data_IF_305119252246
#
_entry.id   IF_305119252246
#
_cell.length_a   1.000
_cell.length_b   1.000
_cell.length_c   1.000
_cell.angle_alpha   90.00
_cell.angle_beta   90.00
_cell.angle_gamma   90.00
#
_symmetry.space_group_name_H-M   'P 1'
#
loop_
_entity.id
_entity.type
_entity.pdbx_description
1 polymer ?
#
# COMPACT_ATOMS: atom_id res chain seq x y z
N UNK A 1 1.35 -18.29 19.37
CA UNK A 1 1.31 -16.67 19.82
C UNK A 1 1.40 -15.70 18.74
N UNK A 2 2.26 -15.54 17.42
CA UNK A 2 2.64 -14.72 16.69
C UNK A 2 1.46 -14.69 15.40
N UNK A 3 1.04 -15.40 15.14
CA UNK A 3 0.21 -15.43 14.45
C UNK A 3 -1.48 -14.87 14.46
N UNK A 4 -1.73 -15.09 15.88
CA UNK A 4 -3.05 -14.52 16.34
C UNK A 4 -2.53 -12.81 16.48
N UNK A 5 -1.46 -12.27 17.13
CA UNK A 5 -1.43 -10.86 17.44
C UNK A 5 -1.01 -10.19 15.85
N UNK A 6 -0.78 -11.02 13.93
CA UNK A 6 -0.38 -10.23 13.22
C UNK A 6 -1.90 -10.36 13.03
N UNK A 7 -2.52 -11.05 13.01
CA UNK A 7 -4.30 -11.29 12.39
C UNK A 7 -4.92 -10.62 13.08
N UNK A 8 -5.06 -9.72 14.25
CA UNK A 8 -5.38 -8.67 15.28
C UNK A 8 -4.79 -7.58 14.38
N UNK A 9 -3.53 -7.33 14.85
CA UNK A 9 -3.16 -6.22 14.20
C UNK A 9 -3.67 -5.90 12.44
N UNK A 10 -3.64 -6.62 11.95
CA UNK A 10 -4.23 -6.64 9.91
C UNK A 10 -5.60 -5.89 10.22
N UNK A 11 -6.85 -6.97 11.11
CA UNK A 11 -8.30 -6.21 11.47
C UNK A 11 -8.22 -5.15 11.99
N UNK A 12 -7.12 -4.68 12.95
CA UNK A 12 -7.43 -2.91 13.33
C UNK A 12 -7.23 -2.12 12.42
N UNK A 13 -5.81 -2.63 11.41
CA UNK A 13 -5.47 -1.71 10.36
C UNK A 13 -6.77 -1.42 9.44
N UNK A 14 -7.76 -2.55 8.96
CA UNK A 14 -8.58 -2.63 8.34
C UNK A 14 -9.35 -1.60 8.95
N UNK A 15 -10.14 -1.75 10.25
CA UNK A 15 -10.93 -1.27 10.70
C UNK A 15 -10.60 0.40 10.79
N UNK A 16 -9.45 0.88 10.88
CA UNK A 16 -8.73 1.95 10.27
C UNK A 16 -8.49 2.46 8.83
N UNK A 17 -8.94 1.99 8.00
CA UNK A 17 -8.84 2.40 6.12
C UNK A 17 -9.73 3.01 6.23
N UNK A 18 -10.86 3.36 6.63
CA UNK A 18 -11.59 4.72 6.45
C UNK A 18 -10.53 6.01 6.56
N UNK A 19 -10.46 5.88 7.40
CA UNK A 19 -9.16 7.34 7.59
C UNK A 19 -8.18 6.77 7.26
N UNK A 20 -7.37 6.32 6.71
CA UNK A 20 -6.15 6.12 6.02
C UNK A 20 -6.14 5.84 4.70
N UNK A 21 -6.87 5.80 4.05
CA UNK A 21 -7.38 5.92 2.73
C UNK A 21 -6.76 6.57 1.55
N UNK A 22 -6.86 7.91 2.41
CA UNK A 22 -6.31 9.06 1.43
C UNK A 22 -4.51 8.92 1.35
N UNK A 23 -3.73 8.48 2.69
CA UNK A 23 -2.48 8.31 2.57
C UNK A 23 -2.10 7.57 2.08
N UNK A 24 -2.87 6.19 1.13
CA UNK A 24 -2.67 5.36 0.37
C UNK A 24 -3.47 5.42 -1.34
N UNK A 25 -4.14 7.11 -1.19
CA UNK A 25 -4.09 7.05 -2.61
C UNK A 25 -2.91 7.33 -3.53
N UNK A 26 -3.40 7.20 -4.46
CA UNK A 26 -2.39 7.28 -5.79
C UNK A 26 -2.30 8.79 -6.35
N UNK A 27 -3.42 9.25 -5.96
CA UNK A 27 -4.04 10.59 -6.50
C UNK A 27 -3.70 11.59 -5.78
N UNK A 28 -3.07 11.81 -4.85
CA UNK A 28 -2.64 12.58 -3.64
C UNK A 28 -1.27 13.29 -3.68
N UNK A 29 -0.72 12.23 -4.31
CA UNK A 29 0.92 12.79 -4.75
C UNK A 29 1.53 13.43 -6.18
N UNK A 30 -0.20 13.44 -7.01
CA UNK A 30 0.02 14.15 -7.93
C UNK A 30 -0.36 15.67 -7.76
N UNK A 31 -1.29 15.67 -7.10
CA UNK A 31 -1.85 16.76 -6.90
C UNK A 31 -1.05 17.87 -5.95
N UNK A 32 -0.29 17.21 -5.02
CA UNK A 32 0.88 17.60 -4.52
C UNK A 32 2.18 18.10 -5.02
N UNK A 33 2.69 17.48 -5.95
CA UNK A 33 3.26 17.37 -7.24
C UNK A 33 3.38 18.70 -7.92
N UNK A 34 2.15 18.64 -8.24
CA UNK A 34 1.57 19.94 -9.14
C UNK A 34 1.56 21.53 -8.20
N UNK A 35 1.50 21.26 -6.45
CA UNK A 35 1.54 22.52 -5.94
C UNK A 35 2.99 22.61 -5.58
N UNK A 36 4.07 21.79 -5.70
CA UNK A 36 5.32 22.02 -4.96
C UNK A 36 4.99 21.12 -3.27
N UNK A 37 4.44 20.71 -3.32
CA UNK A 37 4.37 20.14 -1.98
C UNK A 37 4.29 18.91 -1.60
N UNK A 38 5.03 18.70 -0.65
CA UNK A 38 5.89 17.05 0.00
C UNK A 38 4.64 16.71 1.23
N UNK A 39 3.38 16.13 0.92
CA UNK A 39 2.29 15.60 1.27
C UNK A 39 2.40 14.17 1.90
N UNK A 40 1.83 14.10 2.98
CA UNK A 40 1.59 12.78 4.19
C UNK A 40 1.75 11.95 3.03
N UNK A 41 1.37 11.60 2.31
CA UNK A 41 0.78 10.64 1.28
C UNK A 41 2.24 10.36 0.52
N UNK A 42 2.68 11.12 0.42
CA UNK A 42 4.22 11.25 -0.76
C UNK A 42 5.38 10.91 0.54
N UNK A 43 5.17 11.74 1.60
CA UNK A 43 6.04 11.03 2.68
C UNK A 43 5.98 9.66 3.29
N UNK A 44 4.71 8.93 3.42
CA UNK A 44 4.29 7.36 3.52
C UNK A 44 4.76 6.59 2.64
N UNK A 45 4.53 6.96 1.17
CA UNK A 45 5.43 6.14 0.27
C UNK A 45 6.86 6.14 0.11
N UNK A 46 7.48 7.25 0.56
CA UNK A 46 8.88 7.42 0.58
C UNK A 46 9.17 6.73 2.12
N UNK A 47 8.90 6.07 2.93
CA UNK A 47 8.74 6.21 4.24
C UNK A 47 8.76 4.32 4.03
N UNK A 48 7.85 4.01 3.29
CA UNK A 48 7.16 2.66 3.14
C UNK A 48 8.73 2.20 2.04
N UNK A 49 8.99 2.90 0.75
CA UNK A 49 10.43 2.39 0.68
C UNK A 49 11.34 2.45 1.28
N UNK A 50 11.62 3.34 2.31
CA UNK A 50 12.85 3.68 3.13
C UNK A 50 12.84 2.30 3.90
N UNK A 51 11.67 1.90 5.15
CA UNK A 51 11.56 1.11 5.52
C UNK A 51 11.64 -0.04 4.96
N UNK A 52 11.54 -0.28 3.50
CA UNK A 52 11.62 -2.13 2.72
C UNK A 52 12.96 -2.24 2.21
N UNK A 53 13.97 -1.68 3.37
CA UNK A 53 15.07 -1.85 3.35
C UNK A 53 15.94 -2.47 4.08
N UNK A 54 15.08 -2.77 5.50
CA UNK A 54 15.18 -3.50 6.61
C UNK A 54 14.50 -4.79 6.75
N UNK A 55 13.06 -4.14 6.92
CA UNK A 55 11.55 -5.17 6.67
C UNK A 55 11.32 -5.25 5.85
N UNK A 56 11.91 -4.96 4.46
CA UNK A 56 11.30 -5.75 3.40
C UNK A 56 9.64 -5.48 3.25
N UNK A 57 9.13 -6.45 3.72
CA UNK A 57 7.72 -6.60 3.22
C UNK A 57 6.38 -6.72 4.17
N UNK A 58 7.46 -6.22 5.35
CA UNK A 58 7.02 -6.66 6.71
C UNK A 58 5.29 -5.28 6.80
N UNK A 59 5.73 -4.52 6.28
CA UNK A 59 4.23 -3.61 6.02
C UNK A 59 3.02 -4.16 5.85
N UNK A 60 3.43 -4.72 4.07
CA UNK A 60 2.37 -5.77 4.07
C UNK A 60 1.34 -7.04 4.87
N UNK A 61 2.12 -7.32 5.79
CA UNK A 61 1.75 -8.73 6.48
C UNK A 61 1.48 -8.40 7.61
N UNK A 62 1.66 -6.99 7.90
CA UNK A 62 1.53 -6.75 9.31
C UNK A 62 0.51 -5.51 10.18
N UNK A 63 0.56 -4.60 8.94
CA UNK A 63 -0.51 -2.99 9.18
C UNK A 63 -1.17 -2.59 8.16
N UNK A 64 -0.79 -3.45 6.51
CA UNK A 64 -1.92 -2.89 5.45
C UNK A 64 -2.94 -3.00 5.81
N UNK A 65 -3.80 -2.46 5.58
CA UNK A 65 -5.19 -2.86 5.70
C UNK A 65 -5.83 -3.63 4.67
N UNK A 66 -5.32 -3.46 3.13
CA UNK A 66 -5.84 -4.07 2.07
C UNK A 66 -5.54 -5.55 2.22
N UNK A 67 -4.11 -5.77 3.00
CA UNK A 67 -3.93 -7.01 3.25
C UNK A 67 -4.96 -7.94 4.05
N UNK A 68 -5.38 -6.85 5.22
CA UNK A 68 -6.12 -7.08 6.37
C UNK A 68 -7.46 -7.91 5.96
N UNK A 69 -8.07 -7.04 4.91
CA UNK A 69 -9.82 -7.50 4.03
C UNK A 69 -9.44 -9.02 3.35
N UNK A 70 -8.02 -8.61 2.09
CA UNK A 70 -8.28 -10.23 2.00
C UNK A 70 -7.65 -11.55 2.97
N UNK A 71 -7.52 -10.86 4.04
CA UNK A 71 -6.84 -12.54 4.94
C UNK A 71 -8.38 -12.67 6.00
N UNK A 72 -9.49 -11.46 5.51
CA UNK A 72 -10.76 -12.01 6.21
C UNK A 72 -10.96 -12.55 4.63
N UNK A 73 -11.03 -12.44 3.78
CA UNK A 73 -11.68 -13.04 2.28
C UNK A 73 -11.04 -14.27 2.10
N UNK A 74 -9.88 -14.84 2.72
CA UNK A 74 -9.16 -15.94 2.77
C UNK A 74 -9.77 -16.96 4.04
N UNK A 75 -10.23 -16.33 5.12
CA UNK A 75 -10.71 -17.39 6.02
C UNK A 75 -11.93 -18.10 5.07
N UNK A 76 -13.05 -17.09 4.73
CA UNK A 76 -14.10 -17.66 3.89
C UNK A 76 -13.85 -18.43 2.75
N UNK A 77 -12.91 -17.93 1.88
CA UNK A 77 -12.45 -19.13 1.16
C UNK A 77 -11.14 -19.37 0.61
N UNK A 78 -10.38 -20.14 0.81
CA UNK A 78 -8.85 -20.41 0.50
C UNK A 78 -8.72 -20.89 -0.83
N UNK A 79 -8.28 -20.08 -2.02
CA UNK A 79 -8.07 -20.18 -3.10
C UNK A 79 -6.61 -20.15 -3.72
N UNK A 80 -5.57 -20.66 -3.97
CA UNK A 80 -4.34 -20.18 -4.24
C UNK A 80 -4.72 -19.38 -5.29
N UNK A 81 -3.53 -18.24 -5.35
CA UNK A 81 -3.33 -17.46 -6.56
C UNK A 81 -2.17 -17.43 -7.26
N UNK A 82 -2.45 -17.54 -8.84
CA UNK A 82 -1.23 -18.29 -9.52
C UNK A 82 -0.33 -16.41 -9.35
N UNK A 83 0.95 -16.69 -9.80
CA UNK A 83 2.11 -15.59 -9.16
C UNK A 83 2.63 -15.06 -10.63
N UNK A 84 2.12 -16.17 -11.88
CA UNK A 84 2.83 -15.44 -13.22
C UNK A 84 2.25 -14.11 -13.68
N UNK A 85 1.08 -13.55 -13.35
CA UNK A 85 0.86 -11.94 -13.47
C UNK A 85 1.51 -11.39 -12.52
N UNK A 86 2.26 -11.32 -12.00
CA UNK A 86 2.81 -10.71 -10.68
C UNK A 86 3.20 -9.12 -11.51
N UNK A 87 3.64 -9.45 -12.61
CA UNK A 87 4.29 -8.02 -13.28
C UNK A 87 3.31 -6.91 -13.08
N UNK A 88 2.08 -7.42 -13.61
CA UNK A 88 0.87 -6.40 -13.50
C UNK A 88 1.31 -5.26 -13.22
N UNK A 89 1.14 -4.73 -11.91
CA UNK A 89 1.65 -3.91 -11.02
C UNK A 89 2.72 -3.07 -11.07
N UNK A 90 3.56 -3.48 -11.41
CA UNK A 90 4.83 -2.50 -12.14
C UNK A 90 4.66 -1.98 -13.74
N UNK A 91 3.57 -2.09 -14.53
CA UNK A 91 2.81 -1.84 -15.69
C UNK A 91 2.16 -0.07 -15.38
N UNK A 92 1.63 -0.52 -13.61
CA UNK A 92 0.75 0.95 -13.39
C UNK A 92 1.74 1.53 -12.73
N UNK A 93 2.64 1.15 -11.76
CA UNK A 93 3.88 1.81 -11.00
C UNK A 93 4.74 2.85 -11.85
N UNK A 94 5.60 2.27 -13.26
CA UNK A 94 6.45 2.75 -13.62
C UNK A 94 5.77 4.18 -14.50
N UNK A 95 5.06 4.15 -14.90
CA UNK A 95 4.30 5.62 -15.79
C UNK A 95 3.94 6.43 -14.54
N UNK A 96 3.18 5.85 -13.39
CA UNK A 96 2.79 6.77 -12.21
C UNK A 96 4.17 7.76 -11.43
N UNK A 97 5.36 6.54 -10.93
CA UNK A 97 6.56 7.59 -10.91
C UNK A 97 6.84 8.55 -11.72
N UNK A 98 6.88 7.97 -12.87
CA UNK A 98 7.66 8.78 -14.07
C UNK A 98 6.76 10.35 -14.22
N UNK A 99 5.34 9.92 -14.35
CA UNK A 99 4.42 11.30 -14.15
C UNK A 99 4.60 12.02 -13.15
N UNK A 100 5.00 11.52 -11.65
CA UNK A 100 5.07 12.28 -10.59
C UNK A 100 6.34 13.15 -10.32
N UNK A 101 7.71 12.20 -10.68
CA UNK A 101 8.74 13.00 -11.38
C UNK A 101 8.32 14.07 -11.97
N UNK A 102 7.82 14.27 -13.47
CA UNK A 102 8.10 14.91 -14.49
C UNK A 102 6.90 16.39 -13.67
N UNK A 103 6.04 16.01 -12.75
CA UNK A 103 5.54 17.10 -11.77
C UNK A 103 6.71 17.95 -11.15
N UNK A 104 6.89 17.34 -10.45
CA UNK A 104 7.88 17.90 -9.68
C UNK A 104 8.99 18.46 -9.99
N UNK A 105 9.37 17.98 -11.51
CA UNK A 105 10.29 18.94 -12.16
C UNK A 105 9.80 20.14 -12.89
N UNK A 106 8.81 19.83 -13.41
CA UNK A 106 7.49 21.03 -13.71
C UNK A 106 7.37 22.12 -12.77
N UNK A 107 7.36 21.70 -11.54
CA UNK A 107 7.15 23.00 -10.35
C UNK A 107 8.60 23.58 -10.19
N UNK A 108 8.37 24.45 -10.40
CA UNK A 108 9.84 25.28 -10.91
C UNK A 108 9.54 26.22 -9.31
N UNK A 109 8.75 25.75 -8.13
CA UNK A 109 8.93 26.01 -7.19
C UNK A 109 9.36 25.35 -5.87
N UNK A 110 10.26 26.37 -4.52
CA UNK A 110 10.57 25.56 -3.83
C UNK A 110 10.06 24.84 -3.40
N UNK A 111 9.79 23.13 -3.11
CA UNK A 111 9.30 22.29 -2.46
C UNK A 111 9.14 22.46 -0.91
N UNK A 112 7.35 22.93 -0.67
CA UNK A 112 7.44 22.93 0.85
C UNK A 112 6.52 21.68 1.47
N UNK A 113 7.00 21.99 2.84
CA UNK A 113 6.26 20.39 4.08
C UNK A 113 5.06 20.64 4.43
N UNK A 114 3.89 19.98 3.54
CA UNK A 114 3.13 20.02 4.36
C UNK A 114 2.17 18.93 4.76
N UNK A 115 2.17 18.26 5.91
CA UNK A 115 1.99 16.73 6.17
C UNK A 115 0.62 16.64 6.15
N UNK A 116 -0.08 17.74 6.35
CA UNK A 116 -1.56 17.74 6.03
C UNK A 116 -2.55 18.07 5.18
N UNK A 117 -1.64 18.54 3.77
CA UNK A 117 -1.99 18.74 2.77
C UNK A 117 -3.22 17.95 2.08
N UNK A 118 -4.54 18.93 2.02
CA UNK A 118 -5.56 17.47 1.67
C UNK A 118 -6.18 16.76 2.50
N UNK A 119 -5.27 16.34 3.73
CA UNK A 119 -6.48 15.42 4.51
C UNK A 119 -7.52 15.84 5.54
N UNK A 120 -8.60 16.05 4.76
CA UNK A 120 -9.87 15.84 6.01
C UNK A 120 -9.36 15.32 7.09
N UNK A 121 -9.22 15.35 8.19
CA UNK A 121 -9.63 14.47 9.43
C UNK A 121 -10.86 14.22 9.78
N UNK A 122 -11.71 15.20 8.93
CA UNK A 122 -13.38 14.45 8.76
C UNK A 122 -13.33 12.58 8.32
N UNK A 123 -13.84 11.76 8.84
CA UNK A 123 -14.50 11.20 8.69
C UNK A 123 -14.57 11.04 7.30
N UNK A 124 -14.25 10.22 6.25
CA UNK A 124 -14.25 10.20 4.59
C UNK A 124 -16.14 10.02 4.59
N UNK A 125 -16.77 9.88 5.73
CA UNK A 125 -18.53 10.23 5.55
C UNK A 125 -19.07 11.05 5.53
N UNK A 126 -18.67 12.05 5.34
CA UNK A 126 -18.94 13.47 5.37
C UNK A 126 -19.57 13.62 4.44
N UNK A 127 -18.72 13.26 2.67
CA UNK A 127 -18.96 13.66 1.62
C UNK A 127 -19.64 12.46 0.89
N UNK A 128 -20.58 12.30 0.02
CA UNK A 128 -21.06 11.13 -0.31
C UNK A 128 -20.20 10.41 -1.50
N UNK A 129 -19.75 11.52 -2.38
CA UNK A 129 -18.63 10.99 -3.38
C UNK A 129 -17.34 10.27 -2.99
N UNK A 130 -16.92 10.30 -1.50
CA UNK A 130 -15.79 9.71 -0.90
C UNK A 130 -15.90 8.36 -0.41
N UNK A 131 -17.46 8.02 0.31
CA UNK A 131 -17.83 7.10 0.48
C UNK A 131 -18.32 5.70 -1.42
N UNK A 132 -18.40 6.33 -2.22
CA UNK A 132 -18.65 5.79 -2.88
C UNK A 132 -17.38 5.16 -3.42
N UNK A 133 -16.45 5.76 -3.62
CA UNK A 133 -14.63 5.76 -3.96
C UNK A 133 -14.44 4.75 -2.67
N UNK A 134 -14.54 4.82 -1.68
CA UNK A 134 -14.26 3.79 -0.39
C UNK A 134 -14.92 2.35 -0.50
N UNK A 135 -16.25 2.22 -1.08
CA UNK A 135 -17.11 0.94 -1.20
C UNK A 135 -16.62 0.71 -2.64
N UNK A 136 -16.34 1.07 -3.75
CA UNK A 136 -15.44 0.75 -4.78
C UNK A 136 -14.85 -0.09 -4.73
N UNK A 137 -13.48 1.06 -4.03
CA UNK A 137 -11.88 0.01 -3.69
C UNK A 137 -12.36 -1.24 -2.77
N UNK A 138 -12.99 -1.57 -2.05
CA UNK A 138 -13.40 -2.34 -1.02
C UNK A 138 -14.07 -3.74 -1.96
N UNK A 139 -14.81 -3.47 -2.99
CA UNK A 139 -15.16 -4.13 -3.91
C UNK A 139 -14.60 -5.27 -4.71
N UNK A 140 -13.73 -4.34 -5.14
CA UNK A 140 -12.76 -4.73 -5.96
C UNK A 140 -11.52 -5.59 -5.63
N UNK A 141 -11.16 -5.12 -4.27
CA UNK A 141 -10.28 -5.71 -3.82
C UNK A 141 -11.17 -7.47 -3.10
N UNK A 142 -12.00 -7.02 -2.87
CA UNK A 142 -13.35 -8.42 -2.42
C UNK A 142 -13.25 -9.09 -3.50
N UNK A 143 -13.65 -8.53 -4.59
CA UNK A 143 -14.21 -9.28 -5.74
C UNK A 143 -12.74 -10.01 -6.35
N UNK A 144 -11.69 -9.49 -6.30
CA UNK A 144 -10.38 -9.97 -6.66
C UNK A 144 -9.96 -10.79 -6.16
N UNK A 145 -10.09 -11.18 -4.55
CA UNK A 145 -10.21 -12.26 -3.49
C UNK A 145 -10.71 -13.14 -3.44
N UNK A 146 -12.09 -13.22 -4.28
CA UNK A 146 -13.10 -14.44 -4.13
C UNK A 146 -12.87 -14.77 -5.98
N UNK A 147 -13.00 -14.03 -6.97
CA UNK A 147 -12.57 -14.44 -8.16
C UNK A 147 -11.10 -15.17 -8.31
N UNK A 148 -9.99 -14.33 -8.38
CA UNK A 148 -8.79 -14.94 -8.17
C UNK A 148 -8.05 -15.61 -7.61
N UNK A 149 -7.94 -15.36 -6.19
CA UNK A 149 -7.70 -15.91 -4.99
C UNK A 149 -7.09 -15.24 -4.01
N UNK A 150 -6.46 -16.25 -2.51
CA UNK A 150 -5.70 -15.16 -1.53
C UNK A 150 -4.58 -14.26 -1.90
N UNK A 151 -4.70 -13.05 -1.72
CA UNK A 151 -3.88 -11.94 -1.59
C UNK A 151 -3.63 -11.02 -3.31
N UNK A 152 -4.63 -12.13 -3.91
CA UNK A 152 -4.63 -11.17 -4.97
C UNK A 152 -4.62 -9.86 -5.66
N UNK A 153 -4.77 -8.92 -5.11
CA UNK A 153 -5.00 -7.69 -4.79
C UNK A 153 -3.46 -7.04 -5.06
N UNK A 154 -2.91 -7.43 -3.78
CA UNK A 154 -1.32 -7.24 -3.47
C UNK A 154 -0.41 -7.91 -4.33
N UNK A 155 -1.29 -8.79 -5.03
CA UNK A 155 -0.01 -9.58 -5.87
C UNK A 155 -0.39 -9.36 -7.42
N UNK A 156 -1.20 -8.38 -7.88
CA UNK A 156 -1.37 -7.97 -9.08
C UNK A 156 -1.72 -6.55 -9.56
N UNK A 157 -2.55 -5.69 -8.53
CA UNK A 157 -2.77 -4.48 -8.79
C UNK A 157 -2.49 -3.29 -7.41
N UNK A 158 -1.94 -3.81 -6.49
CA UNK A 158 -1.38 -3.26 -5.51
C UNK A 158 -0.06 -2.23 -6.10
N UNK A 159 -0.31 -0.74 -6.06
CA UNK A 159 0.76 -0.07 -6.35
C UNK A 159 1.94 0.38 -5.46
N UNK A 160 1.54 0.14 -3.92
CA UNK A 160 2.53 0.37 -2.71
C UNK A 160 3.19 -1.22 -3.12
N UNK A 161 2.89 -1.93 -3.13
CA UNK A 161 3.94 -3.22 -3.31
C UNK A 161 5.05 -3.22 -4.37
N UNK A 162 5.03 -2.72 -5.75
CA UNK A 162 6.40 -2.35 -5.94
C UNK A 162 7.59 -0.70 -5.66
N UNK A 163 6.69 -0.24 -4.85
CA UNK A 163 7.19 0.75 -3.67
C UNK A 163 8.63 -0.23 -2.55
N UNK A 164 7.81 -1.28 -2.40
CA UNK A 164 8.54 -1.92 -0.96
C UNK A 164 9.86 -3.48 -1.65
N UNK A 165 9.31 -3.78 -3.22
CA UNK A 165 10.02 -4.34 -3.76
C UNK A 165 11.17 -3.58 -4.13
N UNK A 166 10.59 -3.04 -5.05
CA UNK A 166 12.43 -2.11 -5.26
C UNK A 166 13.34 -1.42 -4.36
N UNK A 167 12.36 -1.42 -3.30
CA UNK A 167 13.74 -0.80 -1.99
C UNK A 167 13.93 -2.07 -1.21
N UNK A 168 13.51 -3.35 -1.01
CA UNK A 168 14.17 -4.63 -0.70
C UNK A 168 14.82 -4.75 -1.99
N UNK A 169 14.86 -4.81 -3.29
CA UNK A 169 15.78 -4.96 -3.91
C UNK A 169 16.82 -4.25 -4.16
N UNK A 170 17.21 -3.09 -3.49
CA UNK A 170 17.89 -2.12 -3.29
C UNK A 170 19.04 -2.70 -2.33
N UNK A 171 18.08 -2.69 -1.16
CA UNK A 171 18.72 -2.99 0.17
C UNK A 171 19.69 -4.52 -0.01
N UNK A 172 19.42 -4.82 -0.87
CA UNK A 172 19.94 -6.44 -1.31
C UNK A 172 21.12 -6.43 -1.52
N UNK A 173 20.91 -5.25 -2.73
CA UNK A 173 22.59 -4.77 -3.15
C UNK A 173 23.57 -4.55 -2.36
N UNK A 174 22.79 -3.91 -1.20
CA UNK A 174 23.83 -3.24 -0.31
C UNK A 174 23.77 -3.74 1.04
N UNK A 175 23.78 -4.88 0.86
CA UNK A 175 23.81 -5.92 1.85
C UNK A 175 23.12 -5.85 3.37
N UNK A 176 22.33 -5.00 3.36
CA UNK A 176 21.90 -4.58 4.84
C UNK A 176 20.81 -5.93 5.65
N UNK A 177 21.51 -5.90 6.38
CA UNK A 177 20.48 -7.62 7.73
C UNK A 177 19.15 -7.13 7.67
N UNK A 178 18.49 -8.17 7.24
CA UNK A 178 17.75 -8.22 7.38
C UNK A 178 16.51 -9.24 8.46
N UNK A 179 14.75 -9.05 8.84
CA UNK A 179 14.20 -10.07 9.53
C UNK A 179 14.13 -10.70 8.52
N UNK A 180 15.00 -12.20 8.25
CA UNK A 180 13.59 -13.53 8.41
C UNK A 180 13.05 -14.09 9.65
N UNK A 181 12.18 -13.92 8.66
CA UNK A 181 10.89 -14.95 9.20
C UNK A 181 11.03 -16.66 8.97
N UNK A 182 11.92 -17.19 10.02
CA UNK A 182 12.31 -18.95 10.10
C UNK A 182 10.75 -19.78 10.54
N UNK A 183 10.20 -19.97 9.61
CA UNK A 183 9.16 -20.91 10.07
C UNK A 183 9.60 -22.17 10.74
N UNK A 184 9.74 -22.23 12.03
CA UNK A 184 9.39 -23.15 13.13
C UNK A 184 8.37 -24.66 12.34
N UNK A 185 8.91 -25.57 12.37
CA UNK A 185 8.29 -26.55 12.51
C UNK A 185 7.16 -26.69 13.36
N UNK A 186 5.96 -26.99 13.09
CA UNK A 186 4.74 -27.07 14.15
C UNK A 186 4.94 -28.73 15.06
N UNK A 187 5.16 -28.28 16.14
CA UNK A 187 5.38 -29.43 16.89
C UNK A 187 3.83 -29.34 17.69
#
# INVERSE_FOLDING_TARGET
MRQKIRKTLLLISFLLFPLTIFLFSPFLPFQAAAEAVLAGATIIYLGLFLLSFTLGRAFCGWVCPMSGLQDVCSSIRRKPTDPSKGWIKFLFWIPWILGLIVMFLMAKQPVFLNFFFEMPIKISIDEPWKFIIYYAVLLIIVGMAFIIGNRSFCRHLCWIAPFMISGKKLGNLLHIPRLHLRTEPNS
#
